data_IF_628449911567
#
_entry.id   IF_628449911567
#
_cell.length_a   1.000
_cell.length_b   1.000
_cell.length_c   1.000
_cell.angle_alpha   90.00
_cell.angle_beta   90.00
_cell.angle_gamma   90.00
#
_symmetry.space_group_name_H-M   'P 1'
#
loop_
_entity.id
_entity.type
_entity.pdbx_description
1 polymer ?
#
# COMPACT_ATOMS: atom_id res chain seq x y z
N UNK A 1 -41.27 -18.49 -31.24
CA UNK A 1 -41.64 -17.36 -30.43
C UNK A 1 -41.08 -17.20 -29.27
N UNK A 2 -42.12 -18.79 -28.25
CA UNK A 2 -41.85 -18.77 -27.51
C UNK A 2 -40.43 -18.70 -26.76
N UNK A 3 -38.86 -19.57 -27.30
CA UNK A 3 -37.87 -19.22 -27.25
C UNK A 3 -37.35 -18.10 -27.07
N UNK A 4 -37.91 -16.91 -28.08
CA UNK A 4 -37.33 -15.08 -28.17
C UNK A 4 -37.85 -14.75 -26.82
N UNK A 5 -39.24 -14.71 -26.36
CA UNK A 5 -39.78 -14.84 -25.06
C UNK A 5 -39.20 -15.09 -23.94
N UNK A 6 -38.88 -16.15 -23.61
CA UNK A 6 -38.15 -16.58 -22.18
C UNK A 6 -36.71 -16.26 -22.55
N UNK A 7 -36.34 -16.17 -23.38
CA UNK A 7 -34.80 -15.59 -23.71
C UNK A 7 -34.32 -14.32 -23.08
N UNK A 8 -35.77 -12.78 -23.84
CA UNK A 8 -36.07 -12.05 -23.68
C UNK A 8 -36.48 -12.01 -21.79
N UNK A 9 -37.30 -12.59 -21.33
CA UNK A 9 -37.69 -12.61 -19.97
C UNK A 9 -36.26 -13.22 -19.29
N UNK A 10 -35.70 -14.06 -19.58
CA UNK A 10 -34.17 -14.08 -18.18
C UNK A 10 -33.30 -13.13 -18.27
N UNK A 11 -33.56 -12.21 -19.98
CA UNK A 11 -32.16 -10.74 -19.99
C UNK A 11 -33.03 -9.99 -18.90
N UNK A 12 -34.42 -9.89 -19.17
CA UNK A 12 -35.13 -8.68 -18.30
C UNK A 12 -35.03 -9.03 -16.58
N UNK A 13 -35.27 -10.41 -16.10
CA UNK A 13 -35.50 -11.51 -14.91
C UNK A 13 -33.48 -11.02 -14.37
N UNK A 14 -32.80 -10.65 -15.10
CA UNK A 14 -31.40 -10.86 -14.50
C UNK A 14 -31.14 -9.09 -13.69
N UNK A 15 -31.84 -9.12 -12.55
CA UNK A 15 -31.41 -8.52 -11.57
C UNK A 15 -30.05 -7.49 -11.74
N UNK A 16 -29.33 -8.76 -11.88
CA UNK A 16 -27.76 -8.30 -11.61
C UNK A 16 -27.04 -7.71 -12.87
N UNK A 17 -27.86 -7.85 -14.05
CA UNK A 17 -27.32 -7.11 -15.02
C UNK A 17 -28.30 -5.74 -15.35
N UNK A 18 -29.48 -6.12 -14.84
CA UNK A 18 -30.17 -4.26 -14.78
C UNK A 18 -29.29 -3.15 -13.55
N UNK A 19 -29.11 -3.85 -12.51
CA UNK A 19 -28.24 -3.72 -11.72
C UNK A 19 -26.49 -2.84 -11.67
N UNK A 20 -26.32 -3.79 -12.77
CA UNK A 20 -25.02 -3.33 -13.32
C UNK A 20 -25.25 -2.01 -14.54
N UNK A 21 -25.99 -2.56 -14.95
CA UNK A 21 -26.72 -1.15 -16.25
C UNK A 21 -26.61 -0.19 -15.38
N UNK A 22 -27.55 0.03 -14.86
CA UNK A 22 -28.04 1.11 -13.84
C UNK A 22 -26.39 1.69 -13.08
N UNK A 23 -25.89 0.60 -12.25
CA UNK A 23 -24.76 1.17 -12.03
C UNK A 23 -23.66 2.14 -13.00
N UNK A 24 -23.03 1.55 -14.14
CA UNK A 24 -22.53 1.66 -15.00
C UNK A 24 -23.09 2.90 -15.73
N UNK A 25 -24.62 3.29 -15.20
CA UNK A 25 -25.10 4.45 -15.96
C UNK A 25 -25.00 6.04 -15.06
N UNK A 26 -25.12 5.02 -13.72
CA UNK A 26 -24.61 6.32 -12.57
C UNK A 26 -23.32 6.07 -12.51
N UNK A 27 -22.11 5.39 -12.96
CA UNK A 27 -21.19 5.48 -12.68
C UNK A 27 -20.70 6.96 -14.22
N UNK A 28 -20.69 6.13 -15.41
CA UNK A 28 -21.16 7.08 -16.60
C UNK A 28 -21.80 8.69 -16.23
N UNK A 29 -23.11 8.95 -15.41
CA UNK A 29 -22.99 10.41 -15.36
C UNK A 29 -22.75 10.80 -14.44
N UNK A 30 -21.56 10.06 -12.63
CA UNK A 30 -20.83 10.71 -12.14
C UNK A 30 -19.39 11.08 -12.98
N UNK A 31 -19.57 10.46 -13.55
CA UNK A 31 -17.92 10.44 -14.45
C UNK A 31 -18.09 11.72 -15.46
N UNK A 32 -18.88 12.13 -15.86
CA UNK A 32 -19.64 13.23 -16.84
C UNK A 32 -19.61 14.55 -15.91
N UNK A 33 -20.45 14.35 -15.11
CA UNK A 33 -20.38 15.40 -13.53
C UNK A 33 -19.12 15.58 -13.43
N UNK A 34 -18.08 14.94 -12.53
CA UNK A 34 -16.95 14.56 -12.32
C UNK A 34 -15.83 15.71 -13.70
N UNK A 35 -16.22 15.91 -14.93
CA UNK A 35 -15.59 16.55 -15.99
C UNK A 35 -15.73 17.58 -15.56
N UNK A 36 -16.49 18.38 -15.02
CA UNK A 36 -16.75 19.97 -14.42
C UNK A 36 -15.91 20.60 -13.48
N UNK A 37 -15.18 19.40 -12.68
CA UNK A 37 -14.72 19.87 -11.29
C UNK A 37 -14.16 18.63 -11.09
N UNK A 38 -12.69 18.77 -10.55
CA UNK A 38 -11.93 18.06 -9.61
C UNK A 38 -11.01 16.65 -10.01
N UNK A 39 -11.40 16.02 -11.02
CA UNK A 39 -10.51 15.01 -11.88
C UNK A 39 -9.22 15.53 -12.19
N UNK A 40 -9.09 16.49 -12.82
CA UNK A 40 -7.37 16.97 -13.63
C UNK A 40 -6.89 17.64 -11.71
N UNK A 41 -7.53 17.70 -10.51
CA UNK A 41 -6.39 17.69 -9.20
C UNK A 41 -6.13 16.28 -8.67
N UNK A 42 -6.91 15.48 -8.65
CA UNK A 42 -6.72 14.09 -8.20
C UNK A 42 -5.64 13.08 -9.70
N UNK A 43 -5.77 13.79 -10.74
CA UNK A 43 -5.22 13.29 -11.66
C UNK A 43 -3.69 14.15 -11.58
N UNK A 44 -3.65 14.85 -11.18
CA UNK A 44 -2.29 15.91 -11.28
C UNK A 44 -1.72 15.63 -9.67
N UNK A 45 -2.68 15.24 -8.83
CA UNK A 45 -1.81 14.60 -7.89
C UNK A 45 -1.45 13.00 -7.78
N UNK A 46 -1.97 12.15 -8.54
CA UNK A 46 -1.03 10.97 -8.95
C UNK A 46 0.04 11.20 -9.58
N UNK A 47 -0.12 11.90 -10.91
CA UNK A 47 1.07 12.64 -11.96
C UNK A 47 2.91 12.81 -11.32
N UNK A 48 2.87 13.09 -10.15
CA UNK A 48 4.12 13.73 -9.80
C UNK A 48 4.11 12.88 -8.46
N UNK A 49 3.41 12.71 -7.63
CA UNK A 49 3.89 12.34 -6.38
C UNK A 49 3.91 10.89 -5.61
N UNK A 50 3.11 10.02 -6.42
CA UNK A 50 2.48 8.80 -5.95
C UNK A 50 3.40 7.74 -6.78
N UNK A 51 4.25 6.84 -5.64
CA UNK A 51 5.46 5.92 -6.20
C UNK A 51 4.52 4.53 -5.55
N UNK A 52 4.23 3.77 -6.08
CA UNK A 52 3.99 2.13 -5.75
C UNK A 52 4.84 1.18 -5.62
N UNK A 53 4.92 0.66 -4.06
CA UNK A 53 6.22 -0.19 -3.79
C UNK A 53 5.54 -1.59 -4.83
N UNK A 54 6.39 -2.60 -5.59
CA UNK A 54 6.05 -3.37 -6.03
C UNK A 54 6.05 -4.95 -5.49
N UNK A 55 5.31 -5.78 -6.13
CA UNK A 55 4.99 -6.64 -5.77
C UNK A 55 6.12 -7.81 -4.96
N UNK A 56 6.84 -7.79 -5.33
CA UNK A 56 8.45 -8.56 -5.43
C UNK A 56 8.65 -7.54 -4.31
N UNK A 57 9.19 -6.54 -4.00
CA UNK A 57 9.50 -6.02 -2.41
C UNK A 57 8.94 -6.49 -1.48
N UNK A 58 7.02 -6.40 -1.84
CA UNK A 58 6.28 -6.68 -0.56
C UNK A 58 6.27 -8.69 -0.21
N UNK A 59 6.55 -9.05 -1.20
CA UNK A 59 6.45 -10.73 -1.23
C UNK A 59 7.54 -10.93 -0.44
N UNK A 60 8.94 -10.17 -0.80
CA UNK A 60 10.21 -9.90 -0.32
C UNK A 60 9.94 -10.19 1.31
N UNK A 61 9.27 -8.88 1.43
CA UNK A 61 8.85 -8.73 3.08
C UNK A 61 8.13 -9.64 3.66
N UNK A 62 7.44 -10.62 3.52
CA UNK A 62 6.62 -11.20 3.72
C UNK A 62 7.14 -12.54 4.27
N UNK A 63 8.52 -12.46 2.92
CA UNK A 63 9.20 -14.13 3.43
C UNK A 63 10.28 -14.03 4.71
N UNK A 64 10.59 -12.65 4.99
CA UNK A 64 11.84 -12.84 5.87
C UNK A 64 10.84 -11.89 7.46
N UNK A 65 9.53 -11.74 7.23
CA UNK A 65 9.39 -10.53 8.30
C UNK A 65 8.86 -11.51 9.52
N UNK A 66 8.17 -12.98 8.91
CA UNK A 66 7.71 -14.00 9.75
C UNK A 66 6.39 -13.52 10.60
N UNK A 67 5.67 -12.69 9.93
CA UNK A 67 4.50 -11.91 10.36
C UNK A 67 3.39 -13.29 10.37
N UNK A 68 2.78 -13.21 12.32
CA UNK A 68 1.66 -14.30 12.57
C UNK A 68 0.82 -13.74 11.87
N UNK A 69 0.35 -15.36 11.42
CA UNK A 69 -1.20 -15.57 10.48
C UNK A 69 -2.75 -15.09 11.19
N UNK A 70 -2.26 -15.01 12.16
CA UNK A 70 -3.32 -14.73 12.87
C UNK A 70 -4.11 -13.03 13.46
N UNK A 71 -2.96 -12.72 13.11
CA UNK A 71 -2.68 -10.65 12.43
C UNK A 71 -3.98 -10.36 12.23
N UNK A 72 -4.62 -9.11 12.31
CA UNK A 72 -5.00 -8.72 10.90
C UNK A 72 -4.09 -7.34 10.93
N UNK A 73 -3.37 -7.00 9.77
CA UNK A 73 -2.67 -6.12 8.85
C UNK A 73 -4.11 -4.92 8.47
N UNK A 74 -3.59 -3.64 8.87
CA UNK A 74 -4.01 -2.81 8.09
C UNK A 74 -2.90 -2.08 7.83
N UNK A 75 -3.31 -1.54 6.29
CA UNK A 75 -2.40 -1.24 5.49
C UNK A 75 -3.50 0.08 5.01
N UNK A 76 -3.00 1.38 6.00
CA UNK A 76 -3.35 2.66 5.95
C UNK A 76 -3.79 3.67 5.26
N UNK A 77 -2.83 3.17 3.94
CA UNK A 77 -2.33 4.33 2.93
C UNK A 77 -2.60 3.47 1.42
N UNK A 78 -3.63 2.72 1.40
CA UNK A 78 -3.81 1.40 0.57
C UNK A 78 -5.34 1.68 0.04
N UNK A 79 -5.70 1.59 -1.32
CA UNK A 79 -6.44 1.09 -1.99
C UNK A 79 -6.81 -0.01 -1.77
N UNK A 80 -8.10 -0.60 -2.02
CA UNK A 80 -8.14 -2.74 -1.97
C UNK A 80 -7.30 -3.22 -3.14
N UNK A 81 -6.71 -2.63 -4.15
CA UNK A 81 -6.29 -2.87 -5.68
C UNK A 81 -4.38 -2.42 -5.21
N UNK A 82 -4.14 -1.91 -4.17
CA UNK A 82 -3.16 -1.79 -4.02
C UNK A 82 -2.07 -3.14 -4.07
N UNK A 83 -0.84 -2.96 -4.54
CA UNK A 83 0.04 -4.39 -4.04
C UNK A 83 -0.03 -5.05 -2.97
N UNK A 84 0.46 -3.65 -1.72
CA UNK A 84 0.53 -4.79 -0.13
C UNK A 84 -0.98 -4.94 0.05
N UNK A 85 -2.53 -4.57 -0.39
CA UNK A 85 -3.74 -5.55 0.01
C UNK A 85 -3.51 -6.75 -0.72
N UNK A 86 -3.17 -6.57 -2.09
CA UNK A 86 -3.61 -7.72 -2.84
C UNK A 86 -2.66 -8.68 -2.59
N UNK A 87 -1.53 -8.21 -2.23
CA UNK A 87 0.08 -9.50 -1.87
C UNK A 87 -0.15 -10.19 -0.50
N UNK A 88 -0.56 -9.33 0.30
CA UNK A 88 -0.91 -9.92 1.54
C UNK A 88 -1.92 -11.09 1.99
N UNK A 89 -3.29 -10.39 1.26
CA UNK A 89 -4.42 -11.27 0.79
C UNK A 89 -4.22 -12.47 0.14
N UNK A 90 -3.45 -13.03 -0.85
CA UNK A 90 -2.79 -13.85 -1.78
C UNK A 90 -2.06 -14.45 -1.21
N UNK A 91 -1.40 -14.14 0.08
CA UNK A 91 -0.82 -15.09 0.80
C UNK A 91 -1.21 -15.51 2.50
N UNK A 92 -2.82 -15.37 1.97
CA UNK A 92 -3.71 -15.71 3.10
C UNK A 92 -3.53 -14.96 4.14
N UNK A 93 -3.38 -13.48 4.31
CA UNK A 93 -3.22 -13.04 5.93
C UNK A 93 -4.38 -12.39 5.74
N UNK A 94 -4.90 -11.40 7.39
CA UNK A 94 -5.98 -10.80 7.31
C UNK A 94 -6.00 -9.64 6.92
N UNK A 95 -6.50 -8.76 6.05
CA UNK A 95 -5.82 -7.56 5.59
C UNK A 95 -7.18 -6.24 5.31
N UNK A 96 -6.73 -5.06 6.47
CA UNK A 96 -7.95 -4.37 6.09
C UNK A 96 -7.02 -3.26 5.70
N UNK A 97 -7.34 -2.22 4.53
CA UNK A 97 -7.31 -1.36 3.53
C UNK A 97 -8.16 -0.19 3.78
N UNK A 98 -7.22 1.16 4.13
CA UNK A 98 -8.15 2.49 3.96
C UNK A 98 -6.91 3.47 3.23
N UNK A 99 -7.87 4.30 2.55
CA UNK A 99 -7.17 5.68 2.04
C UNK A 99 -7.96 6.42 2.22
N UNK A 100 -7.15 7.82 1.86
CA UNK A 100 -7.87 9.16 1.85
C UNK A 100 -8.94 9.57 1.02
N UNK A 101 -8.83 8.49 -0.85
CA UNK A 101 -9.94 8.71 -1.42
C UNK A 101 -10.87 8.02 -1.28
N UNK A 102 -10.95 7.36 -0.35
CA UNK A 102 -12.21 6.49 0.49
C UNK A 102 -12.74 7.44 1.75
N UNK A 103 -12.46 8.41 1.99
CA UNK A 103 -12.87 9.26 2.90
C UNK A 103 -11.80 8.90 4.71
N UNK A 104 -11.19 8.05 4.12
CA UNK A 104 -10.86 7.03 5.32
C UNK A 104 -8.94 7.84 5.54
N UNK A 105 -8.99 8.96 6.07
CA UNK A 105 -7.90 10.09 6.36
C UNK A 105 -7.27 9.15 7.37
N UNK A 106 -6.00 8.65 7.41
CA UNK A 106 -4.79 7.93 8.71
C UNK A 106 -5.05 8.60 9.50
N UNK A 107 -5.09 10.19 9.67
CA UNK A 107 -4.84 10.92 10.52
C UNK A 107 -6.22 11.20 11.51
N UNK A 108 -7.32 10.92 11.02
CA UNK A 108 -8.86 11.03 11.63
C UNK A 108 -9.25 9.34 11.99
N UNK A 109 -9.12 8.63 11.02
CA UNK A 109 -9.57 6.91 10.92
C UNK A 109 -8.76 5.57 11.44
N UNK A 110 -9.54 5.03 12.03
CA UNK A 110 -9.32 3.31 12.00
C UNK A 110 -9.83 2.47 12.00
N UNK A 111 -10.00 1.02 11.90
CA UNK A 111 -10.87 0.33 11.68
C UNK A 111 -11.04 -0.45 13.08
N UNK A 112 -12.15 -0.52 13.54
CA UNK A 112 -12.42 -1.07 14.46
C UNK A 112 -11.77 -2.40 15.29
N UNK A 113 -11.34 -3.48 14.79
CA UNK A 113 -9.99 -4.03 14.87
C UNK A 113 -8.85 -4.54 13.89
N UNK A 114 -7.97 -4.41 14.49
CA UNK A 114 -6.34 -4.69 13.90
C UNK A 114 -5.31 -4.93 15.16
N UNK A 115 -4.15 -5.37 14.46
CA UNK A 115 -2.86 -5.70 15.34
C UNK A 115 -2.09 -4.93 14.81
N UNK A 116 -1.67 -4.85 13.36
CA UNK A 116 -0.73 -4.67 12.73
C UNK A 116 -0.29 -3.46 12.05
N UNK A 117 0.36 -2.46 11.85
CA UNK A 117 0.34 -1.73 10.68
C UNK A 117 1.42 -1.65 9.78
N UNK A 118 1.30 -2.57 8.46
CA UNK A 118 2.07 -2.87 7.43
C UNK A 118 2.18 -1.97 6.16
N UNK A 119 2.88 -0.85 5.24
CA UNK A 119 2.22 -0.12 4.57
C UNK A 119 3.70 0.71 4.14
N UNK A 120 3.47 1.49 2.83
CA UNK A 120 4.14 2.25 2.38
C UNK A 120 3.91 3.95 2.56
N UNK A 121 4.07 4.62 3.36
CA UNK A 121 3.30 6.03 3.84
C UNK A 121 3.54 7.23 3.01
N UNK A 122 2.61 8.38 2.76
CA UNK A 122 3.43 9.61 1.89
C UNK A 122 4.63 10.03 2.09
N UNK A 123 5.41 10.62 1.49
CA UNK A 123 6.09 10.99 1.59
C UNK A 123 6.42 12.22 2.43
N UNK A 124 5.49 12.77 2.62
CA UNK A 124 5.31 14.00 3.39
C UNK A 124 5.11 13.81 4.68
N UNK A 125 4.92 15.19 5.62
CA UNK A 125 4.59 14.96 6.73
C UNK A 125 4.76 13.73 8.22
N UNK A 126 6.26 13.56 7.67
CA UNK A 126 7.06 11.86 8.68
C UNK A 126 6.23 12.33 10.00
N UNK A 127 6.38 13.42 10.80
CA UNK A 127 6.62 13.40 12.33
C UNK A 127 5.23 13.39 12.66
N UNK A 128 4.26 13.80 11.77
CA UNK A 128 3.16 13.75 12.29
C UNK A 128 2.13 12.33 11.62
N UNK A 129 2.61 11.72 11.15
CA UNK A 129 3.02 9.96 11.28
C UNK A 129 3.43 9.42 12.39
N UNK A 130 4.49 9.21 12.90
CA UNK A 130 4.95 9.24 13.83
C UNK A 130 4.07 9.37 15.34
N UNK A 131 3.51 10.58 15.04
CA UNK A 131 2.88 11.13 15.79
C UNK A 131 1.58 10.27 16.49
N UNK A 132 0.76 9.78 15.41
CA UNK A 132 -0.50 9.22 14.89
C UNK A 132 0.13 7.98 15.53
N UNK A 133 1.36 7.18 15.03
CA UNK A 133 1.79 5.97 15.22
C UNK A 133 1.57 5.53 16.84
N UNK A 134 2.46 6.54 17.45
CA UNK A 134 2.22 6.67 19.33
C UNK A 134 1.24 6.75 19.95
N UNK A 135 -0.36 7.11 19.17
CA UNK A 135 -1.46 6.75 19.73
C UNK A 135 -2.11 5.65 19.94
N UNK A 136 -1.52 5.00 18.83
CA UNK A 136 -1.91 3.30 18.56
C UNK A 136 -1.36 2.27 19.96
N UNK A 137 0.01 2.56 20.19
CA UNK A 137 0.54 1.33 20.92
C UNK A 137 0.73 0.51 20.68
N UNK A 138 0.84 0.16 19.30
CA UNK A 138 0.94 -0.93 18.19
C UNK A 138 2.15 -1.35 17.81
N UNK A 139 2.16 -2.58 17.32
CA UNK A 139 3.64 -2.92 16.19
C UNK A 139 2.83 -2.33 14.72
N UNK A 140 3.99 -1.88 14.44
CA UNK A 140 4.21 -1.05 12.99
C UNK A 140 5.36 -1.84 11.99
N UNK A 141 5.48 -2.08 10.74
CA UNK A 141 6.72 -1.65 9.85
C UNK A 141 6.45 -1.20 8.52
N UNK A 142 7.25 0.16 8.64
CA UNK A 142 6.91 1.34 7.22
C UNK A 142 7.87 1.48 6.59
N UNK A 143 7.75 1.44 5.28
CA UNK A 143 8.92 2.03 4.20
C UNK A 143 9.27 3.71 4.45
N UNK A 144 10.30 3.65 4.55
CA UNK A 144 11.24 5.09 4.52
C UNK A 144 12.21 5.02 3.26
N UNK A 145 12.42 6.38 2.55
CA UNK A 145 13.56 7.09 2.46
C UNK A 145 14.53 6.94 3.65
N UNK A 146 15.89 6.36 3.36
CA UNK A 146 17.42 6.74 4.25
C UNK A 146 17.53 8.22 4.67
N UNK A 147 17.56 9.06 3.83
CA UNK A 147 17.61 10.49 4.11
C UNK A 147 16.49 11.03 5.23
N UNK A 148 15.62 9.91 5.52
CA UNK A 148 14.82 10.86 6.60
C UNK A 148 15.57 11.13 8.08
N UNK A 149 16.40 9.90 8.36
CA UNK A 149 17.40 9.99 9.11
C UNK A 149 18.19 10.76 9.76
N UNK A 150 18.52 11.91 8.77
CA UNK A 150 19.17 13.27 8.46
C UNK A 150 17.93 14.19 9.14
N UNK A 151 16.54 13.98 9.59
CA UNK A 151 15.44 14.60 10.51
C UNK A 151 15.87 14.49 11.69
N UNK A 152 16.47 15.56 12.49
CA UNK A 152 16.84 15.47 13.78
C UNK A 152 15.27 15.09 15.01
N UNK A 153 14.46 15.75 13.90
CA UNK A 153 12.86 15.91 14.71
C UNK A 153 12.00 14.41 14.32
N UNK A 154 12.58 13.19 13.14
CA UNK A 154 12.45 12.24 12.43
C UNK A 154 12.95 11.37 14.20
N UNK A 155 13.76 11.32 14.30
CA UNK A 155 15.52 10.52 15.23
C UNK A 155 14.66 10.43 16.59
N UNK A 156 14.42 12.19 17.06
CA UNK A 156 13.69 11.84 17.93
C UNK A 156 12.00 11.42 18.65
N UNK A 157 11.22 11.37 17.28
CA UNK A 157 10.01 10.62 17.40
C UNK A 157 10.28 9.43 17.71
N UNK A 158 11.70 8.57 16.79
CA UNK A 158 11.64 7.27 17.02
C UNK A 158 12.14 6.90 18.36
N UNK A 159 12.73 7.46 19.00
CA UNK A 159 13.37 7.44 20.24
C UNK A 159 11.97 7.17 21.42
N UNK A 160 10.31 7.55 20.96
CA UNK A 160 9.45 7.74 21.71
C UNK A 160 8.68 6.19 22.00
N UNK A 161 9.48 5.16 20.80
CA UNK A 161 8.52 4.09 20.56
C UNK A 161 8.74 3.19 21.43
N UNK A 162 8.62 1.76 21.79
CA UNK A 162 8.69 1.22 22.79
C UNK A 162 10.27 0.23 22.05
N UNK A 163 9.97 -0.01 21.10
CA UNK A 163 11.63 -0.83 20.17
C UNK A 163 11.67 -0.45 18.88
N UNK A 164 12.32 0.60 18.50
CA UNK A 164 12.41 0.65 16.79
C UNK A 164 13.23 -0.09 16.57
N UNK A 165 13.29 -0.82 15.50
CA UNK A 165 13.66 -1.28 14.43
C UNK A 165 13.99 -1.00 12.98
N UNK A 166 15.08 -1.63 12.51
CA UNK A 166 15.84 -0.91 11.75
C UNK A 166 16.38 -1.88 10.54
N UNK A 167 16.04 -1.94 9.02
CA UNK A 167 15.91 -3.06 8.48
C UNK A 167 16.72 -2.80 6.78
N UNK A 168 17.94 -2.64 6.81
CA UNK A 168 18.63 -2.39 5.70
C UNK A 168 18.65 -3.16 4.53
N UNK A 169 18.32 -2.99 3.00
CA UNK A 169 18.27 -3.44 2.00
C UNK A 169 19.16 -3.25 1.10
N UNK A 170 20.25 -4.34 1.10
CA UNK A 170 21.34 -4.22 0.41
C UNK A 170 21.42 -4.22 -1.36
N UNK A 171 20.25 -4.91 -1.74
CA UNK A 171 19.27 -3.95 -3.06
C UNK A 171 18.31 -2.79 -2.58
N UNK A 172 18.57 -2.10 -3.28
CA UNK A 172 17.77 -0.50 -3.34
C UNK A 172 16.15 -1.12 -3.78
N UNK A 173 15.49 -1.04 -3.26
CA UNK A 173 13.62 -1.06 -3.21
C UNK A 173 13.84 -0.41 -4.86
N UNK A 174 12.74 -0.81 -5.49
CA UNK A 174 12.62 0.13 -7.12
C UNK A 174 10.72 0.32 -6.81
N UNK A 175 10.78 1.57 -7.45
CA UNK A 175 9.32 1.73 -7.41
C UNK A 175 8.12 2.49 -8.85
N UNK A 176 7.40 1.93 -9.00
CA UNK A 176 6.57 2.21 -10.06
C UNK A 176 5.52 3.28 -10.19
N UNK A 177 5.09 4.27 -11.18
CA UNK A 177 3.79 4.71 -11.31
C UNK A 177 2.81 4.02 -11.92
N UNK A 178 2.94 3.16 -12.37
CA UNK A 178 1.51 1.79 -13.06
C UNK A 178 2.69 0.73 -11.84
N UNK A 179 1.12 0.80 -11.16
CA UNK A 179 1.34 -0.73 -9.87
C UNK A 179 0.80 -2.02 -11.24
N UNK A 180 0.00 -1.76 -12.41
CA UNK A 180 -0.81 -2.96 -12.58
C UNK A 180 0.16 -3.38 -13.88
N UNK A 181 0.75 -2.39 -14.94
CA UNK A 181 1.87 -3.14 -15.75
C UNK A 181 3.16 -2.86 -15.80
N UNK A 182 3.60 -2.45 -14.84
CA UNK A 182 5.31 -1.98 -14.63
C UNK A 182 6.24 -3.10 -15.28
N UNK A 183 7.52 -3.10 -16.28
CA UNK A 183 8.04 -4.02 -16.79
C UNK A 183 8.96 -3.71 -15.09
N UNK A 184 8.96 -5.16 -14.37
CA UNK A 184 10.33 -5.51 -13.33
C UNK A 184 11.68 -5.57 -13.81
N UNK A 185 11.93 -5.78 -15.06
CA UNK A 185 13.33 -5.72 -15.34
C UNK A 185 13.75 -4.48 -15.67
N UNK A 186 12.85 -3.70 -16.07
CA UNK A 186 13.35 -2.53 -16.80
C UNK A 186 13.09 -1.37 -15.31
N UNK A 187 12.34 -1.42 -14.39
CA UNK A 187 12.09 -0.52 -13.10
C UNK A 187 13.46 0.64 -13.02
N UNK A 188 13.44 1.68 -12.85
CA UNK A 188 14.19 2.57 -12.81
C UNK A 188 15.00 2.58 -11.11
N UNK A 189 15.93 2.63 -10.56
CA UNK A 189 16.48 2.54 -9.62
C UNK A 189 16.76 4.00 -8.89
N UNK A 190 15.42 4.34 -7.74
CA UNK A 190 15.97 5.83 -7.02
C UNK A 190 17.22 5.86 -6.62
N UNK A 191 17.48 7.00 -6.96
CA UNK A 191 18.60 8.01 -6.33
C UNK A 191 19.29 7.44 -4.84
N UNK A 192 18.77 7.64 -4.06
CA UNK A 192 18.61 7.27 -2.39
C UNK A 192 17.83 5.75 -2.09
N UNK A 193 18.47 4.88 -1.01
CA UNK A 193 17.79 3.53 -0.71
C UNK A 193 16.67 3.95 -0.29
N UNK A 194 16.16 2.98 -0.03
CA UNK A 194 14.79 2.83 0.87
C UNK A 194 15.34 1.73 1.97
N UNK A 195 14.58 1.98 3.40
CA UNK A 195 14.51 1.17 4.57
C UNK A 195 13.35 0.76 4.82
N UNK A 196 13.33 -0.56 5.82
CA UNK A 196 12.13 -0.57 6.78
C UNK A 196 11.90 -0.71 7.79
N UNK A 197 11.33 0.60 8.53
CA UNK A 197 11.65 0.92 10.08
C UNK A 197 10.58 0.15 11.04
N UNK A 198 10.86 -0.47 11.78
CA UNK A 198 9.27 -1.01 12.58
C UNK A 198 9.36 -0.54 14.12
N UNK A 199 8.46 -1.27 14.84
CA UNK A 199 8.08 -0.97 16.19
C UNK A 199 7.74 -2.18 16.50
N UNK A 200 8.63 -2.87 17.63
CA UNK A 200 8.14 -4.11 18.19
C UNK A 200 7.54 -5.33 17.08
N UNK A 201 8.49 -5.49 16.39
CA UNK A 201 8.03 -6.55 15.35
C UNK A 201 8.71 -7.53 14.89
N UNK A 202 9.98 -7.67 15.20
CA UNK A 202 11.46 -8.39 14.80
C UNK A 202 11.98 -8.71 16.44
N UNK A 203 12.92 -9.77 15.97
CA UNK A 203 14.27 -10.19 17.49
C UNK A 203 14.92 -9.29 17.36
N UNK A 204 15.71 -8.48 16.02
CA UNK A 204 16.67 -8.10 16.24
C UNK A 204 16.25 -6.55 15.69
N UNK A 205 17.40 -5.19 16.61
CA UNK A 205 16.78 -4.20 16.47
C UNK A 205 17.33 -3.61 14.68
N UNK A 206 18.84 -4.24 14.46
CA UNK A 206 19.39 -3.83 13.66
C UNK A 206 19.45 -4.85 12.59
N UNK A 207 19.01 -5.10 11.15
CA UNK A 207 18.72 -5.72 10.30
C UNK A 207 19.38 -5.48 9.01
N UNK A 208 20.36 -6.74 8.08
CA UNK A 208 20.53 -5.96 7.00
C UNK A 208 19.89 -7.32 5.91
N UNK A 209 19.16 -7.16 5.39
CA UNK A 209 18.63 -8.25 4.15
C UNK A 209 19.20 -7.74 2.59
N UNK A 210 18.65 -9.24 1.87
CA UNK A 210 19.42 -8.51 0.38
C UNK A 210 19.32 -7.87 -0.39
N UNK A 211 17.31 -7.66 0.06
CA UNK A 211 16.66 -7.30 -1.06
C UNK A 211 16.32 -8.26 -2.87
N UNK A 212 15.46 -7.22 -3.02
CA UNK A 212 14.81 -7.91 -4.50
C UNK A 212 16.12 -8.01 -5.81
N UNK A 213 16.54 -9.36 -6.14
CA UNK A 213 17.26 -9.04 -7.74
C UNK A 213 15.99 -9.11 -8.92
N UNK A 214 15.74 -8.07 -8.71
CA UNK A 214 14.87 -7.32 -10.13
C UNK A 214 15.70 -7.84 -11.46
N UNK A 215 16.79 -7.99 -11.75
CA UNK A 215 17.76 -8.42 -12.95
C UNK A 215 17.80 -9.53 -12.76
N UNK A 216 17.51 -10.67 -11.88
CA UNK A 216 18.18 -11.81 -11.72
C UNK A 216 19.28 -12.23 -11.86
N UNK A 217 20.55 -11.12 -11.94
CA UNK A 217 21.82 -11.25 -12.83
C UNK A 217 22.63 -11.88 -10.98
N UNK A 218 22.16 -12.03 -10.14
CA UNK A 218 22.99 -13.16 -9.18
C UNK A 218 23.94 -12.59 -8.83
N UNK A 219 24.26 -10.63 -9.48
CA UNK A 219 25.59 -10.22 -8.34
C UNK A 219 25.24 -10.09 -7.14
N UNK A 220 26.08 -10.71 -6.18
CA UNK A 220 26.37 -9.84 -4.48
C UNK A 220 26.54 -8.47 -4.73
N UNK A 221 26.16 -7.45 -4.38
CA UNK A 221 26.47 -6.00 -4.20
C UNK A 221 27.01 -6.00 -2.67
N UNK A 222 28.32 -6.72 -3.02
CA UNK A 222 29.18 -6.21 -1.33
C UNK A 222 29.51 -4.97 -0.95
#
# INVERSE_FOLDING_TARGET
MDLLKKAIENISNNTDVNNSVEYLNEFIKKFKDRSKNDITKAFRYANDDEWYTTKEDIQFFIDNANIPMDKIIWCPFDLPTSNFVTVFKNNGYKVISSHIFQGKDFYHYQPKKWDIIISNPPFRNKHNLLKRLLEFDKPWALIFGIQALNSEKFCDFLQKFKRVQYIHLKRRMCFTKDHLNYDVLNLQRPSFASMWIANDMFDKDIQVWKGVDYKKDGKEYT
#
